data_IF_525754902505
#
_entry.id   IF_525754902505
#
_cell.length_a   1.000
_cell.length_b   1.000
_cell.length_c   1.000
_cell.angle_alpha   90.00
_cell.angle_beta   90.00
_cell.angle_gamma   90.00
#
_symmetry.space_group_name_H-M   'P 1'
#
loop_
_entity.id
_entity.type
_entity.pdbx_description
1 polymer ?
#
# COMPACT_ATOMS: atom_id res chain seq x y z
N UNK A 1 -1.10 9.32 30.43
CA UNK A 1 -1.64 9.77 28.83
C UNK A 1 0.62 9.57 28.83
N UNK A 2 0.72 8.59 28.10
CA UNK A 2 2.18 7.99 27.80
C UNK A 2 2.62 9.81 26.70
N UNK A 3 3.65 10.18 27.36
CA UNK A 3 4.02 11.15 26.04
C UNK A 3 5.15 10.70 26.07
N UNK A 4 5.55 10.61 24.81
CA UNK A 4 6.80 10.30 23.81
C UNK A 4 7.72 11.13 24.41
N UNK A 5 8.57 10.66 25.41
CA UNK A 5 10.25 11.77 26.03
C UNK A 5 10.65 12.17 25.43
N UNK A 6 10.88 11.45 23.75
CA UNK A 6 11.89 12.37 22.71
C UNK A 6 11.11 13.30 22.17
N UNK A 7 9.76 13.81 22.19
CA UNK A 7 9.20 14.66 21.23
C UNK A 7 8.44 15.46 22.20
N UNK A 8 7.77 15.26 23.42
CA UNK A 8 7.03 15.94 24.36
C UNK A 8 5.38 15.65 23.74
N UNK A 9 5.02 14.81 23.09
CA UNK A 9 3.67 15.03 22.34
C UNK A 9 2.96 13.61 22.80
N UNK A 10 1.70 13.54 23.05
CA UNK A 10 0.89 12.30 23.09
C UNK A 10 1.29 11.37 21.87
N UNK A 11 1.59 9.89 22.38
CA UNK A 11 1.20 9.21 21.27
C UNK A 11 -0.40 9.19 20.56
N UNK A 12 -0.77 9.10 19.76
CA UNK A 12 -1.77 8.97 19.15
C UNK A 12 -2.36 7.41 19.67
N UNK A 13 -3.62 7.88 20.23
CA UNK A 13 -4.38 6.40 21.06
C UNK A 13 -5.23 5.60 20.26
N UNK A 14 -5.92 6.72 19.07
CA UNK A 14 -6.35 6.01 18.30
C UNK A 14 -6.47 6.89 16.73
N UNK A 15 -7.20 5.89 15.69
CA UNK A 15 -6.85 6.44 13.99
C UNK A 15 -7.77 7.76 13.68
N UNK A 16 -8.65 8.18 14.37
CA UNK A 16 -9.57 9.08 14.36
C UNK A 16 -8.70 10.47 14.22
N UNK A 17 -8.48 11.37 13.48
CA UNK A 17 -7.90 12.77 13.42
C UNK A 17 -6.17 12.67 13.13
N UNK A 18 -6.30 11.11 12.67
CA UNK A 18 -4.62 11.11 12.01
C UNK A 18 -4.68 11.58 10.50
N UNK A 19 -3.21 11.47 9.80
CA UNK A 19 -3.43 11.73 8.61
C UNK A 19 -2.90 10.61 7.91
N UNK A 20 -3.67 10.03 6.53
CA UNK A 20 -3.02 9.18 5.98
C UNK A 20 -2.29 9.60 4.32
N UNK A 21 -1.61 9.50 3.51
CA UNK A 21 -1.05 9.44 2.46
C UNK A 21 -1.70 8.08 1.85
N UNK A 22 -2.19 7.75 0.55
CA UNK A 22 -2.31 6.56 -0.17
C UNK A 22 -1.87 6.98 -1.44
N UNK A 23 -0.40 6.30 -1.65
CA UNK A 23 -0.17 6.86 -3.08
C UNK A 23 -0.83 5.11 -4.11
N UNK A 24 -1.21 5.99 -5.01
CA UNK A 24 -2.01 4.42 -6.14
C UNK A 24 -3.45 4.70 -5.41
N UNK A 25 -3.69 5.91 -4.47
CA UNK A 25 -5.47 5.63 -3.60
C UNK A 25 -6.32 6.10 -4.30
N UNK A 26 -6.07 5.86 -5.61
CA UNK A 26 -7.47 6.44 -6.73
C UNK A 26 -8.42 5.35 -7.35
N UNK A 27 -7.63 4.32 -7.16
CA UNK A 27 -8.50 2.85 -7.81
C UNK A 27 -8.35 1.62 -7.38
N UNK A 28 -9.05 0.27 -7.28
CA UNK A 28 -8.75 -0.93 -7.27
C UNK A 28 -8.55 -0.80 -5.54
N UNK A 29 -7.54 -1.70 -5.47
CA UNK A 29 -6.84 -1.88 -3.88
C UNK A 29 -6.91 -0.57 -3.05
N UNK A 30 -6.60 0.75 -3.60
CA UNK A 30 -5.91 1.71 -2.99
C UNK A 30 -7.04 2.40 -2.56
N UNK A 31 -8.01 2.09 -3.62
CA UNK A 31 -9.02 3.04 -3.00
C UNK A 31 -9.90 2.45 -2.17
N UNK A 32 -10.72 1.06 -2.24
CA UNK A 32 -10.59 1.07 -0.77
C UNK A 32 -10.26 0.83 0.28
N UNK A 33 -8.47 0.58 0.40
CA UNK A 33 -7.95 1.05 1.58
C UNK A 33 -8.06 2.45 1.90
N UNK A 34 -8.10 3.69 0.85
CA UNK A 34 -8.40 5.28 0.90
C UNK A 34 -9.65 5.38 1.66
N UNK A 35 -10.86 5.10 1.19
CA UNK A 35 -12.12 4.84 2.02
C UNK A 35 -11.72 4.22 3.22
N UNK A 36 -11.32 2.96 3.48
CA UNK A 36 -11.58 2.60 4.58
C UNK A 36 -10.91 3.14 5.88
N UNK A 37 -9.68 3.62 5.47
CA UNK A 37 -9.18 4.61 6.84
C UNK A 37 -10.20 5.85 6.85
N UNK A 38 -10.88 6.62 5.70
CA UNK A 38 -11.58 7.83 6.08
C UNK A 38 -12.32 6.93 6.40
N UNK A 39 -13.65 5.83 6.58
CA UNK A 39 -14.27 5.60 7.47
C UNK A 39 -14.13 5.09 9.10
N UNK A 40 -12.53 5.48 9.11
CA UNK A 40 -12.20 5.36 10.72
C UNK A 40 -11.65 6.72 11.01
N UNK A 41 -12.52 7.51 10.55
CA UNK A 41 -12.21 9.36 10.71
C UNK A 41 -10.81 9.63 10.69
N UNK A 42 -9.63 9.08 9.78
CA UNK A 42 -8.75 9.28 9.61
C UNK A 42 -8.91 10.57 8.10
N UNK A 43 -8.35 10.88 8.08
CA UNK A 43 -7.92 12.36 6.90
C UNK A 43 -7.32 11.46 6.02
N UNK A 44 -7.52 11.50 4.94
CA UNK A 44 -7.10 10.68 3.74
C UNK A 44 -6.53 11.26 2.39
N UNK A 45 -5.33 11.06 1.82
CA UNK A 45 -4.87 12.11 0.57
C UNK A 45 -4.65 10.69 0.20
N UNK A 46 -5.53 10.17 -0.93
CA UNK A 46 -5.53 9.27 -2.27
C UNK A 46 -5.09 10.18 -3.27
N UNK A 47 -3.53 9.72 -3.29
CA UNK A 47 -3.04 10.24 -4.94
C UNK A 47 -2.74 9.28 -6.14
N UNK A 48 -2.79 10.05 -7.30
CA UNK A 48 -2.38 9.29 -8.40
C UNK A 48 -2.14 10.27 -9.17
N UNK A 49 -1.83 9.89 -10.69
CA UNK A 49 -1.20 10.57 -12.20
C UNK A 49 -2.88 11.27 -12.59
N UNK A 50 -3.99 10.66 -12.47
CA UNK A 50 -4.90 11.30 -13.12
C UNK A 50 -6.13 12.49 -12.28
N UNK A 51 -6.07 13.33 -12.86
CA UNK A 51 -6.87 14.72 -11.87
C UNK A 51 -7.93 13.90 -11.85
N UNK A 52 -8.96 13.32 -12.77
CA UNK A 52 -10.61 13.33 -12.19
C UNK A 52 -10.60 12.27 -11.45
N UNK A 53 -9.56 10.83 -11.07
CA UNK A 53 -9.44 9.92 -10.39
C UNK A 53 -9.11 10.56 -9.07
N UNK A 54 -8.43 11.60 -9.06
CA UNK A 54 -8.38 12.01 -7.51
C UNK A 54 -9.22 13.19 -7.36
N UNK A 55 -10.00 13.80 -7.90
CA UNK A 55 -11.24 14.40 -8.06
C UNK A 55 -12.32 13.74 -7.65
N UNK A 56 -12.50 12.74 -7.93
CA UNK A 56 -13.58 11.65 -7.70
C UNK A 56 -13.62 10.80 -6.34
N UNK A 57 -11.99 10.62 -6.36
CA UNK A 57 -12.18 10.06 -4.80
C UNK A 57 -11.72 11.09 -3.59
N UNK A 58 -11.49 12.03 -3.58
CA UNK A 58 -11.67 13.27 -2.71
C UNK A 58 -13.18 13.13 -2.48
N UNK A 59 -13.77 13.72 -3.20
CA UNK A 59 -15.35 13.91 -3.35
C UNK A 59 -15.41 12.80 -2.32
N UNK A 60 -15.60 11.45 -2.05
CA UNK A 60 -16.09 10.07 -1.44
C UNK A 60 -14.85 10.23 -0.70
N UNK A 61 -14.27 10.89 0.19
CA UNK A 61 -13.57 10.80 1.46
C UNK A 61 -14.33 12.30 2.13
N UNK A 62 -14.50 13.41 1.30
CA UNK A 62 -15.35 14.34 2.20
C UNK A 62 -16.30 14.03 2.17
N UNK A 63 -17.34 12.93 1.71
CA UNK A 63 -18.47 12.74 1.65
C UNK A 63 -18.60 11.83 3.01
N UNK A 64 -17.45 11.13 3.31
CA UNK A 64 -17.25 10.40 4.97
C UNK A 64 -17.01 11.15 6.03
N UNK A 65 -17.18 12.74 5.97
CA UNK A 65 -16.87 13.80 7.32
C UNK A 65 -15.26 13.92 7.35
N UNK A 66 -14.48 13.87 6.86
CA UNK A 66 -12.73 13.79 6.92
C UNK A 66 -12.39 14.76 6.01
N UNK A 67 -11.14 14.75 6.14
CA UNK A 67 -10.55 16.29 5.55
C UNK A 67 -9.71 15.41 4.61
N UNK A 68 -9.15 15.88 2.90
CA UNK A 68 -8.48 15.19 2.14
C UNK A 68 -8.21 16.93 1.27
N UNK A 69 -6.77 16.20 0.74
CA UNK A 69 -6.86 17.66 -0.45
C UNK A 69 -6.86 16.88 -1.66
N UNK A 70 -7.10 17.72 -2.75
CA UNK A 70 -6.92 17.32 -4.37
C UNK A 70 -5.67 17.23 -5.17
N UNK A 71 -4.62 16.39 -4.72
CA UNK A 71 -3.35 16.75 -5.32
C UNK A 71 -3.06 15.25 -5.99
N UNK A 72 -2.72 15.61 -7.11
CA UNK A 72 -2.11 14.52 -8.28
C UNK A 72 -0.05 14.11 -7.59
N UNK A 73 0.21 13.12 -7.91
CA UNK A 73 1.34 12.73 -7.68
C UNK A 73 1.72 11.25 -9.06
N UNK A 74 3.01 11.42 -8.82
CA UNK A 74 4.06 9.95 -10.09
C UNK A 74 4.78 9.76 -8.53
N UNK A 75 4.93 8.40 -8.57
CA UNK A 75 5.52 7.76 -7.79
C UNK A 75 7.09 7.24 -8.77
N UNK A 76 7.07 7.37 -9.87
CA UNK A 76 8.29 7.66 -10.54
C UNK A 76 8.98 8.90 -10.51
N UNK A 77 8.07 10.08 -10.10
CA UNK A 77 9.15 11.38 -10.06
C UNK A 77 9.14 11.50 -8.58
N UNK A 78 10.78 11.57 -7.51
CA UNK A 78 10.77 12.20 -6.54
C UNK A 78 10.72 13.53 -6.12
N UNK A 79 10.48 14.37 -6.93
CA UNK A 79 9.80 15.83 -6.96
C UNK A 79 8.43 15.88 -6.64
N UNK A 80 7.84 15.28 -7.27
CA UNK A 80 6.13 14.75 -7.21
C UNK A 80 5.74 14.21 -5.67
N UNK A 81 6.23 13.85 -5.29
CA UNK A 81 5.91 13.12 -4.10
C UNK A 81 6.55 13.95 -3.17
N UNK A 82 7.84 15.22 -3.04
CA UNK A 82 8.25 16.14 -2.39
C UNK A 82 7.12 16.87 -2.18
N UNK A 83 6.67 17.85 -3.60
CA UNK A 83 5.79 18.57 -3.36
C UNK A 83 4.04 17.83 -2.67
N UNK A 84 3.62 16.43 -3.17
CA UNK A 84 3.04 16.41 -2.18
C UNK A 84 3.15 16.34 -0.35
N UNK A 85 3.73 15.80 0.02
CA UNK A 85 4.36 15.35 0.96
C UNK A 85 4.04 17.04 1.50
N UNK A 86 5.04 18.01 1.25
CA UNK A 86 4.91 19.74 1.63
C UNK A 86 3.72 19.93 2.06
N UNK A 87 2.60 19.89 0.62
CA UNK A 87 1.23 20.33 1.14
C UNK A 87 0.50 19.34 2.05
N UNK A 88 1.13 18.18 2.25
CA UNK A 88 0.07 17.57 3.33
C UNK A 88 0.59 17.83 4.88
N UNK A 89 1.72 18.26 4.73
CA UNK A 89 2.35 18.70 6.21
C UNK A 89 1.85 20.21 6.34
N UNK A 90 2.18 20.99 5.40
CA UNK A 90 1.29 22.56 5.25
C UNK A 90 -0.22 22.31 5.66
N UNK A 91 -0.99 21.68 5.34
CA UNK A 91 -2.34 21.31 5.24
C UNK A 91 -2.71 21.02 6.58
N UNK A 92 -2.18 19.51 7.37
CA UNK A 92 -2.57 18.43 8.35
C UNK A 92 -1.37 18.77 9.57
N UNK A 93 -0.24 19.18 9.33
CA UNK A 93 0.96 19.65 9.98
C UNK A 93 1.73 18.19 10.33
N UNK A 94 1.01 17.15 10.03
CA UNK A 94 1.71 15.63 10.14
C UNK A 94 1.33 15.17 9.54
N UNK A 95 1.93 13.79 9.14
CA UNK A 95 1.79 12.35 8.08
C UNK A 95 1.77 11.41 9.12
N UNK A 96 0.72 10.50 9.50
CA UNK A 96 1.37 9.38 10.74
C UNK A 96 1.10 8.29 9.57
N UNK A 97 0.32 8.10 8.62
CA UNK A 97 0.16 6.76 7.80
C UNK A 97 0.55 6.91 6.35
N UNK A 98 1.37 6.00 5.71
CA UNK A 98 1.41 5.97 4.58
C UNK A 98 1.37 4.56 4.31
N UNK A 99 0.58 4.68 2.78
CA UNK A 99 -0.11 3.21 2.01
C UNK A 99 0.63 3.41 0.65
N UNK A 100 2.14 2.56 0.33
CA UNK A 100 2.39 2.58 -0.69
C UNK A 100 1.52 1.19 -1.74
N UNK A 101 0.43 2.15 -2.55
CA UNK A 101 -0.12 1.06 -3.55
C UNK A 101 0.30 1.38 -4.90
N UNK A 102 0.49 2.17 -5.41
CA UNK A 102 0.76 2.44 -6.52
C UNK A 102 1.56 1.25 -7.08
N UNK A 103 1.15 0.80 -8.53
CA UNK A 103 1.83 -0.83 -9.22
C UNK A 103 1.34 -0.62 -10.24
N UNK A 104 2.04 -1.46 -11.32
CA UNK A 104 2.12 -2.02 -12.50
C UNK A 104 2.39 -3.50 -12.88
N UNK A 105 1.67 -4.33 -13.82
CA UNK A 105 2.10 -5.61 -14.62
C UNK A 105 1.99 -5.14 -15.92
N UNK A 106 2.92 -6.40 -16.15
CA UNK A 106 2.83 -6.67 -17.54
C UNK A 106 2.63 -8.44 -17.87
N UNK A 107 1.99 -9.03 -18.52
CA UNK A 107 2.19 -10.20 -18.86
C UNK A 107 2.98 -10.41 -20.32
N UNK A 108 3.80 -11.09 -20.02
CA UNK A 108 4.53 -11.23 -20.67
C UNK A 108 5.58 -12.59 -21.14
N UNK A 109 6.27 -13.43 -21.97
CA UNK A 109 7.15 -14.59 -21.97
C UNK A 109 7.93 -13.29 -21.34
N UNK A 110 9.02 -14.16 -20.88
CA UNK A 110 10.41 -13.44 -20.12
C UNK A 110 11.46 -13.44 -21.40
N UNK A 111 11.64 -14.28 -22.28
CA UNK A 111 11.96 -14.04 -23.41
C UNK A 111 11.87 -12.78 -24.59
N UNK A 112 10.65 -12.91 -24.26
CA UNK A 112 9.94 -11.64 -25.14
C UNK A 112 10.14 -10.33 -24.10
N UNK A 113 10.36 -9.97 -23.27
CA UNK A 113 10.28 -9.18 -22.37
C UNK A 113 11.06 -8.19 -22.87
N UNK A 114 10.97 -7.12 -22.87
CA UNK A 114 11.32 -5.66 -23.23
C UNK A 114 12.21 -4.78 -21.74
N UNK A 115 13.26 -4.73 -21.67
CA UNK A 115 14.08 -4.28 -20.98
C UNK A 115 13.72 -2.52 -20.72
N UNK A 116 13.08 -2.06 -21.41
CA UNK A 116 12.31 -1.04 -20.98
C UNK A 116 11.37 -1.00 -20.51
N UNK A 117 10.28 -1.79 -20.74
CA UNK A 117 9.35 -2.35 -19.64
C UNK A 117 9.62 -3.19 -18.58
N UNK A 118 10.40 -3.94 -18.58
CA UNK A 118 11.37 -4.13 -17.24
C UNK A 118 11.34 -3.48 -16.08
N UNK A 119 11.83 -2.15 -16.80
CA UNK A 119 12.78 -0.89 -15.88
C UNK A 119 11.66 -0.39 -15.47
N UNK A 120 10.59 -0.13 -16.42
CA UNK A 120 9.75 0.73 -16.03
C UNK A 120 8.37 0.00 -14.66
N UNK A 121 8.54 -1.44 -14.84
CA UNK A 121 7.65 -1.92 -13.77
C UNK A 121 9.02 -1.66 -12.14
N UNK A 122 10.06 -2.68 -12.20
CA UNK A 122 10.68 -2.14 -11.18
C UNK A 122 10.69 -0.65 -10.91
N UNK A 123 10.81 0.64 -11.48
CA UNK A 123 11.23 2.00 -10.95
C UNK A 123 9.77 2.10 -10.81
N UNK A 124 8.34 2.11 -11.00
CA UNK A 124 7.20 2.04 -10.04
C UNK A 124 6.70 1.43 -9.11
N UNK A 125 7.06 -0.46 -8.97
CA UNK A 125 6.41 -1.40 -8.04
C UNK A 125 7.76 -0.59 -6.57
N UNK A 126 9.19 -1.23 -6.92
CA UNK A 126 10.08 -1.01 -6.22
C UNK A 126 10.42 0.09 -5.98
N UNK A 127 11.22 1.33 -6.93
CA UNK A 127 11.64 2.50 -6.40
C UNK A 127 10.88 3.76 -6.43
N UNK A 128 9.74 2.92 -6.75
CA UNK A 128 8.61 4.64 -6.26
C UNK A 128 7.80 4.38 -4.59
N UNK A 129 8.06 2.85 -3.98
CA UNK A 129 7.83 2.28 -2.97
C UNK A 129 9.13 2.98 -1.80
N UNK A 130 10.49 2.94 -2.40
CA UNK A 130 11.53 3.22 -1.29
C UNK A 130 11.04 4.83 -1.81
N UNK A 131 10.78 5.77 -2.80
CA UNK A 131 10.73 6.65 -2.77
C UNK A 131 9.51 7.19 -1.86
N UNK A 132 8.33 6.82 -1.72
CA UNK A 132 7.45 6.89 -1.14
C UNK A 132 7.73 6.97 0.67
N UNK A 133 8.31 5.97 0.81
CA UNK A 133 8.86 5.59 2.19
C UNK A 133 9.99 6.51 2.74
N UNK A 134 10.62 6.82 1.96
CA UNK A 134 11.98 8.14 1.92
C UNK A 134 11.21 9.31 2.07
N UNK A 135 10.30 9.80 1.29
CA UNK A 135 9.67 11.16 1.36
C UNK A 135 9.21 11.33 2.39
N UNK A 136 8.38 10.34 2.82
CA UNK A 136 7.03 10.80 4.21
C UNK A 136 7.58 9.82 5.24
N UNK A 137 8.36 8.82 5.37
CA UNK A 137 9.24 8.56 6.41
C UNK A 137 10.05 9.75 7.20
N UNK A 138 10.94 10.60 6.25
CA UNK A 138 11.52 11.30 7.17
C UNK A 138 10.91 12.66 8.20
N UNK A 139 9.79 12.62 7.92
CA UNK A 139 9.04 13.55 8.35
C UNK A 139 8.29 12.60 9.62
N UNK A 140 8.05 11.52 9.65
CA UNK A 140 7.50 10.41 10.35
C UNK A 140 8.60 10.36 11.39
N UNK A 141 9.87 9.87 11.23
CA UNK A 141 10.91 9.80 12.13
C UNK A 141 11.01 11.08 12.39
N UNK A 142 11.18 12.34 12.45
CA UNK A 142 10.89 13.52 12.99
C UNK A 142 10.06 13.68 14.28
N UNK A 143 8.90 13.29 13.76
CA UNK A 143 7.65 13.15 15.10
C UNK A 143 7.50 12.21 15.96
N UNK A 144 8.83 10.85 15.21
CA UNK A 144 8.47 9.88 16.22
C UNK A 144 7.55 8.96 16.42
N UNK A 145 6.74 9.03 15.03
CA UNK A 145 5.65 8.50 15.01
C UNK A 145 5.40 8.04 13.52
N UNK A 146 5.16 6.90 12.89
CA UNK A 146 4.54 6.18 11.75
C UNK A 146 4.47 5.31 11.45
N UNK A 147 3.56 4.78 10.39
CA UNK A 147 3.02 3.40 10.20
C UNK A 147 2.86 3.16 9.09
N UNK A 148 3.80 3.03 8.01
CA UNK A 148 3.94 2.43 6.83
C UNK A 148 3.27 0.84 6.14
N UNK A 149 2.56 0.83 5.32
CA UNK A 149 2.21 -0.50 5.00
C UNK A 149 2.51 -0.36 3.51
N UNK A 150 3.38 -0.92 3.10
CA UNK A 150 3.78 -1.55 1.44
C UNK A 150 2.54 -2.75 0.93
N UNK A 151 2.23 -2.21 -0.58
CA UNK A 151 1.42 -3.57 -0.88
C UNK A 151 2.04 -4.32 -1.91
N UNK A 152 2.79 -5.60 -1.30
CA UNK A 152 3.46 -7.02 -1.72
C UNK A 152 2.42 -7.33 -2.85
N UNK A 153 2.64 -8.75 -2.62
CA UNK A 153 1.61 -9.75 -3.38
C UNK A 153 2.00 -11.07 -3.18
N UNK A 154 1.15 -11.72 -3.50
CA UNK A 154 1.50 -13.28 -3.67
C UNK A 154 2.78 -13.73 -4.10
N UNK A 155 3.16 -13.28 -4.97
CA UNK A 155 4.06 -13.36 -5.84
C UNK A 155 5.22 -12.98 -5.44
N UNK A 156 5.75 -12.49 -3.87
CA UNK A 156 6.45 -12.73 -3.29
C UNK A 156 6.65 -13.65 -2.75
N UNK A 157 5.79 -14.80 -2.55
CA UNK A 157 5.96 -15.78 -1.98
C UNK A 157 6.46 -17.26 -3.26
N UNK A 158 5.32 -16.89 -4.57
CA UNK A 158 5.20 -17.88 -4.79
C UNK A 158 5.55 -17.21 -6.49
N UNK A 159 5.72 -17.80 -7.71
CA UNK A 159 5.82 -17.58 -9.05
C UNK A 159 4.61 -17.61 -9.75
N UNK A 160 4.30 -16.92 -10.90
CA UNK A 160 3.08 -16.91 -11.63
C UNK A 160 3.80 -17.01 -13.58
N UNK A 161 2.91 -17.33 -13.92
CA UNK A 161 3.59 -17.57 -15.32
C UNK A 161 3.64 -16.13 -16.26
N UNK A 162 4.59 -15.84 -16.63
CA UNK A 162 4.68 -14.82 -17.81
C UNK A 162 4.12 -13.07 -16.91
N UNK A 163 4.84 -13.10 -15.59
CA UNK A 163 4.94 -11.73 -14.72
C UNK A 163 6.53 -11.78 -14.01
N UNK A 164 7.07 -12.50 -15.09
CA UNK A 164 8.87 -11.96 -13.91
C UNK A 164 9.08 -10.73 -13.86
N UNK A 165 8.68 -9.72 -14.46
CA UNK A 165 9.47 -7.89 -13.82
C UNK A 165 8.71 -7.64 -12.56
N UNK A 166 7.04 -8.52 -12.58
CA UNK A 166 6.27 -7.61 -11.49
C UNK A 166 6.75 -9.01 -10.43
N UNK A 167 6.68 -10.18 -10.58
CA UNK A 167 7.45 -11.25 -9.21
C UNK A 167 8.80 -10.42 -8.96
N UNK A 168 9.75 -9.91 -9.37
CA UNK A 168 10.52 -9.38 -8.69
C UNK A 168 10.37 -8.57 -8.00
N UNK A 169 9.75 -7.51 -8.66
CA UNK A 169 9.64 -6.17 -8.12
C UNK A 169 9.20 -6.51 -6.28
N UNK A 170 7.95 -6.97 -6.38
CA UNK A 170 6.98 -7.60 -5.06
C UNK A 170 7.78 -8.33 -4.22
N UNK A 171 8.88 -9.33 -4.92
CA UNK A 171 9.97 -10.32 -3.80
C UNK A 171 11.09 -8.77 -3.04
N UNK A 172 11.35 -7.85 -3.80
CA UNK A 172 12.22 -6.82 -3.45
C UNK A 172 11.21 -6.07 -2.50
N UNK A 173 10.03 -5.38 -2.41
CA UNK A 173 9.27 -4.43 -2.24
C UNK A 173 9.03 -5.46 -0.38
N UNK A 174 8.92 -6.59 -0.49
CA UNK A 174 9.22 -7.90 0.48
C UNK A 174 10.55 -7.86 1.58
N UNK A 175 11.34 -7.35 0.73
CA UNK A 175 12.71 -7.32 1.08
C UNK A 175 12.68 -5.96 1.84
N UNK A 176 12.60 -4.94 1.52
CA UNK A 176 12.75 -3.45 1.51
C UNK A 176 12.01 -2.97 2.48
N UNK A 177 10.68 -3.58 3.07
CA UNK A 177 9.63 -3.38 3.97
C UNK A 177 10.38 -4.01 5.13
N UNK A 178 11.22 -5.42 5.34
CA UNK A 178 12.01 -5.78 6.54
C UNK A 178 13.18 -4.92 6.59
N UNK A 179 13.62 -4.42 5.64
CA UNK A 179 15.23 -3.61 5.79
C UNK A 179 14.47 -1.99 6.71
N UNK A 180 13.68 -1.49 5.72
CA UNK A 180 13.20 -0.20 6.58
C UNK A 180 12.22 -0.76 8.09
N UNK A 181 11.86 -1.76 7.77
CA UNK A 181 11.54 -1.90 9.31
C UNK A 181 12.30 -1.79 11.19
N UNK A 182 13.80 -2.62 10.26
CA UNK A 182 14.53 -2.84 11.62
C UNK A 182 14.98 -1.35 11.69
N UNK A 183 15.63 -0.47 10.33
CA UNK A 183 16.51 0.87 10.52
C UNK A 183 15.69 1.52 11.21
N UNK A 184 14.47 1.69 10.97
CA UNK A 184 13.41 2.71 11.65
C UNK A 184 12.77 2.71 13.05
N UNK A 185 12.78 0.98 13.41
CA UNK A 185 12.10 0.61 14.42
C UNK A 185 12.66 2.01 15.82
N UNK A 186 13.62 2.04 15.71
CA UNK A 186 14.24 3.09 17.18
C UNK A 186 13.58 4.30 16.88
N UNK A 187 12.94 4.96 16.03
CA UNK A 187 12.38 6.08 15.45
C UNK A 187 10.49 6.23 16.14
N UNK A 188 10.43 5.22 16.19
CA UNK A 188 8.81 4.69 16.19
C UNK A 188 8.29 4.52 15.11
N UNK A 189 8.38 4.37 14.43
CA UNK A 189 8.14 3.92 12.68
C UNK A 189 8.21 2.58 12.57
N UNK A 190 6.90 2.08 12.52
CA UNK A 190 6.56 0.65 11.59
C UNK A 190 6.66 0.78 10.33
N UNK A 191 7.20 -0.40 9.49
CA UNK A 191 7.14 -0.91 8.30
C UNK A 191 6.75 -2.45 7.99
N UNK A 192 5.32 -2.52 7.73
CA UNK A 192 4.89 -3.69 7.19
C UNK A 192 4.24 -3.67 5.89
N UNK A 193 4.15 -5.20 4.93
CA UNK A 193 3.62 -4.92 3.81
C UNK A 193 2.34 -5.68 3.96
N UNK A 194 0.75 -5.86 2.77
CA UNK A 194 -0.26 -7.01 3.02
C UNK A 194 0.35 -7.62 1.31
N UNK A 195 0.22 -8.21 1.73
CA UNK A 195 0.47 -9.43 0.19
C UNK A 195 -1.19 -10.01 0.04
N UNK A 196 -2.14 -9.09 -1.06
CA UNK A 196 -3.16 -9.41 -1.28
C UNK A 196 -3.34 -10.82 -2.02
N UNK A 197 -4.00 -11.94 -2.12
CA UNK A 197 -4.63 -12.75 -3.22
C UNK A 197 -4.95 -12.40 -4.53
N UNK A 198 -6.04 -12.92 -5.24
CA UNK A 198 -6.45 -12.62 -6.19
C UNK A 198 -7.78 -12.02 -6.17
N UNK A 199 -7.67 -10.08 -5.92
CA UNK A 199 -8.92 -9.02 -5.94
C UNK A 199 -9.18 -8.39 -7.39
N UNK A 200 -10.25 -8.95 -7.78
CA UNK A 200 -11.08 -8.27 -9.34
C UNK A 200 -10.69 -6.68 -9.14
N UNK A 201 -9.55 -6.30 -10.35
CA UNK A 201 -9.05 -4.90 -9.89
C UNK A 201 -9.21 -4.55 -11.70
N UNK A 202 -9.48 -3.69 -12.26
CA UNK A 202 -9.35 -2.84 -14.07
C UNK A 202 -8.07 -3.79 -14.12
N UNK A 203 -7.06 -3.64 -13.06
CA UNK A 203 -5.39 -4.42 -13.29
C UNK A 203 -5.43 -5.86 -13.94
N UNK A 204 -6.39 -6.57 -13.42
CA UNK A 204 -6.80 -8.34 -13.91
C UNK A 204 -7.78 -8.88 -14.17
N UNK A 205 -8.68 -7.87 -14.65
CA UNK A 205 -10.25 -8.37 -14.83
C UNK A 205 -9.82 -9.01 -16.22
N UNK A 206 -8.89 -9.14 -16.77
CA UNK A 206 -8.70 -10.22 -18.43
C UNK A 206 -8.88 -11.01 -17.54
N UNK A 207 -8.28 -11.71 -16.42
CA UNK A 207 -7.54 -12.56 -15.48
C UNK A 207 -8.49 -13.54 -15.48
N UNK A 208 -9.91 -13.16 -15.10
CA UNK A 208 -10.96 -13.49 -13.81
C UNK A 208 -11.36 -14.20 -14.83
N UNK A 209 -12.21 -13.83 -15.87
CA UNK A 209 -13.06 -14.71 -16.69
C UNK A 209 -11.98 -15.19 -17.63
N UNK A 210 -10.63 -15.67 -17.77
CA UNK A 210 -9.89 -16.68 -18.25
C UNK A 210 -10.20 -17.70 -17.65
N UNK A 211 -9.61 -19.34 -18.47
CA UNK A 211 -8.82 -20.64 -17.43
C UNK A 211 -8.46 -20.49 -16.48
N UNK A 212 -7.35 -19.45 -16.86
CA UNK A 212 -6.51 -19.02 -15.29
C UNK A 212 -6.95 -18.50 -14.37
N UNK A 213 -7.64 -17.71 -14.51
CA UNK A 213 -8.95 -17.33 -13.57
C UNK A 213 -9.67 -18.37 -12.51
N UNK A 214 -9.67 -19.46 -13.19
CA UNK A 214 -10.61 -20.55 -12.55
C UNK A 214 -9.39 -21.66 -11.76
N UNK A 215 -8.43 -21.67 -12.64
CA UNK A 215 -6.88 -22.78 -11.88
C UNK A 215 -6.82 -21.72 -10.86
N UNK A 216 -6.98 -20.07 -10.65
CA UNK A 216 -6.39 -19.92 -9.42
C UNK A 216 -7.56 -19.82 -8.31
N UNK A 217 -9.10 -19.47 -8.72
CA UNK A 217 -9.80 -20.05 -8.23
C UNK A 217 -10.33 -21.81 -7.33
N UNK A 218 -9.62 -22.12 -8.21
CA UNK A 218 -9.79 -24.04 -7.45
C UNK A 218 -8.39 -23.96 -6.29
N UNK A 219 -7.36 -23.37 -6.76
CA UNK A 219 -6.44 -23.36 -5.60
C UNK A 219 -6.78 -22.33 -4.65
N UNK A 220 -7.61 -21.65 -4.87
CA UNK A 220 -7.83 -20.86 -3.24
C UNK A 220 -9.18 -21.73 -2.37
N UNK A 221 -8.78 -21.59 -1.20
CA UNK A 221 -9.79 -22.44 -0.50
C UNK A 221 -10.78 -22.27 0.17
N UNK A 222 -11.26 -21.10 -0.41
CA UNK A 222 -12.59 -20.06 0.11
C UNK A 222 -13.36 -20.24 -1.48
N UNK A 223 -12.53 -20.40 -2.30
CA UNK A 223 -13.48 -20.68 -3.48
C UNK A 223 -13.95 -19.92 -4.29
N UNK A 224 -13.91 -18.10 -4.19
CA UNK A 224 -13.88 -17.28 -4.16
C UNK A 224 -12.57 -16.38 -4.52
N UNK A 225 -12.50 -15.13 -5.07
CA UNK A 225 -11.86 -14.20 -5.12
C UNK A 225 -12.44 -12.96 -4.35
N UNK A 226 -11.08 -12.38 -3.76
CA UNK A 226 -11.34 -11.52 -2.94
C UNK A 226 -11.80 -10.30 -3.29
N UNK A 227 -12.99 -9.61 -2.03
CA UNK A 227 -13.24 -8.42 -2.28
C UNK A 227 -12.10 -7.11 -1.99
N UNK A 228 -12.04 -6.07 -2.76
CA UNK A 228 -10.81 -4.78 -2.26
C UNK A 228 -11.23 -4.19 -0.29
N UNK A 229 -12.37 -4.31 -0.20
CA UNK A 229 -12.74 -4.54 1.05
C UNK A 229 -12.22 -5.20 2.27
N UNK A 230 -12.05 -6.27 1.83
CA UNK A 230 -11.48 -7.54 2.40
C UNK A 230 -9.96 -7.20 3.02
N UNK A 231 -9.14 -6.71 2.79
CA UNK A 231 -8.11 -5.57 3.07
C UNK A 231 -8.18 -4.62 4.17
N UNK A 232 -9.12 -4.11 4.22
CA UNK A 232 -9.34 -2.87 5.29
C UNK A 232 -8.76 -3.50 6.56
N UNK A 233 -9.54 -4.49 6.81
CA UNK A 233 -9.33 -5.04 8.20
C UNK A 233 -7.58 -5.13 8.32
N UNK A 234 -6.91 -5.90 7.77
CA UNK A 234 -5.62 -6.23 7.76
C UNK A 234 -4.60 -4.48 7.44
N UNK A 235 -4.96 -3.63 6.79
CA UNK A 235 -4.28 -1.84 6.78
C UNK A 235 -4.40 -1.70 8.33
N UNK A 236 -6.04 -1.85 8.83
CA UNK A 236 -6.27 -0.86 10.35
C UNK A 236 -5.76 -1.68 11.49
N UNK A 237 -5.62 -3.46 11.31
CA UNK A 237 -4.35 -3.78 11.77
C UNK A 237 -2.90 -3.19 12.37
N UNK A 238 -2.65 -2.95 11.09
CA UNK A 238 -0.95 -2.61 10.71
C UNK A 238 -1.01 -1.14 10.88
N UNK A 239 -2.07 -0.65 10.91
CA UNK A 239 -1.70 1.38 11.28
C UNK A 239 -2.09 1.24 12.44
N UNK A 240 -2.55 0.76 13.28
CA UNK A 240 -2.71 0.78 14.58
C UNK A 240 -2.15 1.59 15.43
N UNK A 241 -2.15 2.68 16.42
CA UNK A 241 -1.41 2.63 17.35
C UNK A 241 -0.70 1.66 18.56
N UNK A 242 -1.80 0.94 18.68
CA UNK A 242 -1.82 -0.53 19.35
C UNK A 242 -0.90 -1.51 19.21
N UNK A 243 -0.49 -1.55 17.58
CA UNK A 243 0.12 -2.71 16.81
C UNK A 243 1.65 -1.96 16.52
N UNK A 244 2.01 -1.30 17.85
CA UNK A 244 3.83 -0.75 17.62
C UNK A 244 5.04 -1.89 17.78
N UNK A 245 3.85 -2.98 18.35
CA UNK A 245 5.25 -3.99 18.37
C UNK A 245 5.35 -4.66 16.88
N UNK A 246 4.79 -4.84 15.74
CA UNK A 246 4.25 -5.12 14.49
C UNK A 246 5.48 -4.63 13.83
N UNK A 247 6.33 -5.29 12.88
CA UNK A 247 7.15 -4.35 12.39
C UNK A 247 8.24 -5.51 11.74
N UNK A 248 8.16 -4.94 10.10
CA UNK A 248 8.98 -6.00 9.67
C UNK A 248 7.42 -7.59 8.83
N UNK A 249 6.58 -7.68 8.91
CA UNK A 249 5.46 -8.18 8.59
C UNK A 249 5.29 -7.94 7.30
N UNK A 250 5.12 -9.81 6.93
CA UNK A 250 4.64 -9.52 5.21
C UNK A 250 2.78 -10.43 5.70
N UNK A 251 1.72 -9.54 5.74
CA UNK A 251 0.52 -9.95 6.01
C UNK A 251 0.03 -10.70 4.70
N UNK A 252 -0.86 -11.61 4.97
CA UNK A 252 -0.96 -12.63 3.89
C UNK A 252 -2.71 -12.47 3.75
N UNK A 253 -3.25 -11.62 2.82
CA UNK A 253 -4.61 -11.90 2.75
C UNK A 253 -5.08 -12.45 1.24
N UNK A 254 -5.25 -14.05 1.25
CA UNK A 254 -5.16 -14.64 0.08
C UNK A 254 -6.35 -15.68 0.37
N UNK A 255 -7.50 -15.55 0.93
CA UNK A 255 -8.34 -16.65 1.13
C UNK A 255 -7.44 -18.22 1.50
N UNK A 256 -6.43 -18.34 1.89
CA UNK A 256 -5.60 -19.84 2.10
C UNK A 256 -4.81 -20.30 0.78
N UNK A 257 -4.69 -19.43 -0.19
CA UNK A 257 -3.88 -19.56 -1.43
C UNK A 257 -2.52 -20.17 -0.96
N UNK A 258 -1.40 -19.38 -0.37
CA UNK A 258 -0.39 -19.72 0.06
C UNK A 258 -0.27 -20.78 1.30
N UNK A 259 -1.45 -21.33 1.75
CA UNK A 259 -1.55 -22.02 2.81
C UNK A 259 -1.82 -23.73 2.45
N UNK A 260 -2.25 -23.75 1.05
CA UNK A 260 -2.79 -24.82 0.98
C UNK A 260 -1.48 -25.54 0.08
N UNK A 261 -1.93 -26.72 0.29
CA UNK A 261 -1.15 -27.82 -0.53
C UNK A 261 -1.86 -28.48 -1.54
N UNK A 262 -3.01 -28.81 -1.31
CA UNK A 262 -3.79 -29.59 -2.01
C UNK A 262 -5.27 -28.81 -1.56
N UNK A 263 -6.59 -28.72 -2.58
CA UNK A 263 -7.23 -28.27 -1.96
C UNK A 263 -8.54 -29.59 -3.04
N UNK A 264 -9.27 -29.96 -2.18
CA UNK A 264 -10.38 -30.93 -2.60
C UNK A 264 -11.97 -30.43 -3.37
#
# INVERSE_FOLDING_TARGET
>A
MDIDEKTGKPAPTDLKGQCAVVLGGTSGIGRSLALGLARKGVSVIASSRHEDSVAEVAGEIEALGVRTIKMCSDVSDRSSLVRLRDAVLAEFGSVQILVNCAGMTKRVSTLEMDEEIWKQILDVNLTGTLRGCQVFGEAMIECGFGRIVNIASLSTFVAFHEVAAYGASKAAVGALTRSLAVEWAPFGVTVNAIAPGVFPTALNRRIIDSPRGQELLQRTPVHRFGEPEELVSALLYLVSPESSFTTGQLVVVDGGFLASGVNQ
#
